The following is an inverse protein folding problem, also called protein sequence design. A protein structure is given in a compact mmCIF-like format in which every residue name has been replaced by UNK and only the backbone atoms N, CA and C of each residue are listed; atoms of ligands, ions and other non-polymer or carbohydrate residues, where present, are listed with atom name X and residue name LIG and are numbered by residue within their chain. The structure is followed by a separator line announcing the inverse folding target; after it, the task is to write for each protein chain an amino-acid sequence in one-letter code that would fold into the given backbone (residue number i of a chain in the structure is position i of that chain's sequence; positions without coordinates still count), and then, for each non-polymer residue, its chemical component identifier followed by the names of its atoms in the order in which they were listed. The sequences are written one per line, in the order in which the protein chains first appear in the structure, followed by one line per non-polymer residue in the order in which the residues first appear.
data_IF_744393653359
#
_entry.id   IF_744393653359
#
_cell.length_a   1.000
_cell.length_b   1.000
_cell.length_c   1.000
_cell.angle_alpha   90.00
_cell.angle_beta   90.00
_cell.angle_gamma   90.00
#
_symmetry.space_group_name_H-M   'P 1'
#
loop_
_entity.id
_entity.type
_entity.pdbx_description
1 polymer ?
#
# COMPACT_ATOMS: atom_id res chain seq x y z
N UNK A 1 -8.24 -8.47 -14.90
CA UNK A 1 -7.07 -8.74 -14.43
C UNK A 1 -6.47 -9.72 -14.29
N UNK A 2 -5.19 -9.56 -15.14
CA UNK A 2 -4.08 -11.15 -14.96
C UNK A 2 -3.09 -10.74 -13.33
N UNK A 3 -2.38 -11.97 -13.99
CA UNK A 3 -1.62 -12.04 -12.94
C UNK A 3 -0.96 -11.66 -12.61
N UNK A 4 0.23 -10.89 -13.14
CA UNK A 4 0.89 -10.01 -13.74
C UNK A 4 0.40 -8.31 -13.60
N UNK A 5 -0.81 -7.90 -13.22
CA UNK A 5 -1.38 -6.61 -13.05
C UNK A 5 -0.97 -6.10 -11.76
N UNK A 6 -0.15 -6.13 -11.40
CA UNK A 6 0.59 -5.63 -10.23
C UNK A 6 1.32 -4.05 -10.48
N UNK A 7 1.16 -2.88 -9.46
CA UNK A 7 1.64 -1.39 -9.76
C UNK A 7 1.95 -1.20 -8.29
N UNK A 8 3.36 -0.71 -8.33
CA UNK A 8 3.98 0.46 -7.20
C UNK A 8 3.46 1.57 -7.13
N UNK A 9 2.03 2.13 -6.19
CA UNK A 9 1.55 3.06 -6.29
C UNK A 9 2.73 4.19 -5.49
N UNK A 10 2.99 5.40 -5.61
CA UNK A 10 3.67 6.33 -5.54
C UNK A 10 3.22 7.00 -4.19
N UNK A 11 3.38 7.17 -2.67
CA UNK A 11 2.87 8.61 -2.44
C UNK A 11 2.71 9.55 -3.00
N UNK A 12 2.21 10.35 -3.72
CA UNK A 12 1.91 11.34 -4.24
C UNK A 12 1.88 12.81 -3.16
N UNK A 13 1.42 12.42 -2.04
CA UNK A 13 1.33 13.61 -1.03
C UNK A 13 2.49 14.62 -0.79
N UNK A 14 1.97 15.65 -0.37
CA UNK A 14 3.28 16.57 -0.23
C UNK A 14 3.38 17.00 1.68
N UNK A 15 4.15 16.45 2.06
CA UNK A 15 4.91 16.42 3.84
C UNK A 15 4.84 17.68 4.26
N UNK A 16 5.50 18.70 3.15
CA UNK A 16 5.18 19.85 3.31
C UNK A 16 3.81 20.44 3.56
N UNK A 17 3.07 20.04 2.71
CA UNK A 17 1.55 20.68 2.87
C UNK A 17 0.98 20.38 3.77
N UNK A 18 0.77 19.14 4.33
CA UNK A 18 0.50 18.28 5.77
C UNK A 18 0.98 19.21 6.63
N UNK A 19 2.65 19.33 6.65
CA UNK A 19 3.01 19.75 7.99
C UNK A 19 2.75 21.08 8.05
N UNK A 20 2.35 22.12 7.53
CA UNK A 20 2.11 23.83 7.62
C UNK A 20 0.75 23.52 7.36
N UNK A 21 -0.16 23.00 7.01
CA UNK A 21 -1.53 23.05 7.26
C UNK A 21 -2.18 23.65 8.72
N UNK A 22 -3.08 24.62 8.59
CA UNK A 22 -3.45 25.11 9.67
C UNK A 22 -4.94 25.16 9.92
N UNK A 23 -5.45 24.36 10.52
CA UNK A 23 -4.75 23.33 11.49
C UNK A 23 -4.51 22.28 11.06
N UNK A 24 -2.76 21.78 11.69
CA UNK A 24 -2.62 20.52 10.83
C UNK A 24 -3.18 19.19 11.41
N UNK A 25 -3.60 18.52 10.19
CA UNK A 25 -5.01 17.56 10.26
C UNK A 25 -3.81 16.13 10.60
N UNK A 26 -4.76 15.67 12.10
CA UNK A 26 -3.94 14.66 12.58
C UNK A 26 -5.01 13.35 12.49
N UNK A 27 -4.72 12.13 12.37
CA UNK A 27 -5.63 11.18 12.01
C UNK A 27 -6.54 10.64 13.06
N UNK A 28 -5.94 10.97 14.38
CA UNK A 28 -6.32 10.52 15.63
C UNK A 28 -8.06 11.15 15.85
N UNK A 29 -7.85 12.55 15.35
CA UNK A 29 -8.87 14.05 15.24
C UNK A 29 -9.81 13.99 14.23
N UNK A 30 -9.51 12.79 13.21
CA UNK A 30 -10.58 12.68 11.82
C UNK A 30 -11.34 11.68 12.27
N UNK A 31 -12.91 11.84 12.12
CA UNK A 31 -13.82 11.11 12.11
C UNK A 31 -14.48 10.92 10.77
N UNK A 32 -14.66 11.81 9.87
CA UNK A 32 -15.09 11.46 8.36
C UNK A 32 -13.58 12.32 7.68
N UNK A 33 -13.86 11.65 6.54
CA UNK A 33 -13.20 11.38 5.36
C UNK A 33 -13.90 11.29 4.16
N UNK A 34 -13.89 12.31 3.26
CA UNK A 34 -15.05 12.21 2.16
C UNK A 34 -13.87 12.73 0.67
N UNK A 35 -13.65 11.43 -0.58
CA UNK A 35 -12.96 11.62 -1.60
C UNK A 35 -13.96 11.76 -2.87
N UNK A 36 -14.07 12.94 -3.19
CA UNK A 36 -15.12 12.76 -4.44
C UNK A 36 -14.26 12.83 -5.95
N UNK A 37 -15.01 11.75 -7.03
CA UNK A 37 -14.44 11.54 -8.16
C UNK A 37 -14.20 12.89 -9.04
N UNK A 38 -13.03 13.19 -9.56
CA UNK A 38 -12.46 14.28 -10.36
C UNK A 38 -12.30 15.31 -9.27
N UNK A 39 -12.31 15.12 -7.83
CA UNK A 39 -11.42 16.24 -7.12
C UNK A 39 -10.16 15.29 -6.61
N UNK A 40 -9.34 16.40 -6.47
CA UNK A 40 -7.48 16.15 -6.10
C UNK A 40 -7.44 16.55 -4.80
N UNK A 41 -8.39 16.86 -3.96
CA UNK A 41 -8.61 17.34 -2.95
C UNK A 41 -9.57 16.32 -1.40
N UNK A 42 -8.87 15.95 -0.75
CA UNK A 42 -10.00 15.48 0.31
C UNK A 42 -10.22 16.48 1.47
N UNK A 43 -11.71 15.99 1.92
CA UNK A 43 -12.35 16.94 2.45
C UNK A 43 -12.34 15.86 4.10
N UNK A 44 -12.78 16.65 5.29
CA UNK A 44 -12.67 15.93 6.37
C UNK A 44 -13.50 16.51 7.55
N UNK A 45 -13.66 15.98 8.53
CA UNK A 45 -14.53 16.09 9.62
C UNK A 45 -13.68 15.75 10.78
N UNK A 46 -13.61 16.27 11.84
CA UNK A 46 -13.55 16.14 12.97
C UNK A 46 -14.30 16.13 14.49
N UNK A 47 -15.67 16.09 13.56
CA UNK A 47 -16.75 16.17 14.66
C UNK A 47 -17.78 14.74 13.93
N UNK A 48 -18.79 14.20 14.62
CA UNK A 48 -20.06 13.50 14.67
C UNK A 48 -21.23 14.29 13.70
N UNK A 49 -21.29 15.53 14.97
CA UNK A 49 -22.58 16.33 14.23
C UNK A 49 -22.89 17.53 12.68
N UNK A 50 -24.07 16.90 12.08
CA UNK A 50 -23.79 17.66 10.78
C UNK A 50 -23.84 19.18 11.06
N UNK A 51 -23.83 19.65 11.51
CA UNK A 51 -23.38 21.31 11.64
C UNK A 51 -21.63 21.35 11.79
N UNK A 52 -20.71 19.83 11.67
CA UNK A 52 -19.95 20.38 12.15
C UNK A 52 -18.82 20.88 10.19
N UNK A 53 -17.88 21.90 10.55
CA UNK A 53 -17.36 22.12 9.47
C UNK A 53 -16.45 21.22 8.56
N UNK A 54 -16.87 20.76 7.38
CA UNK A 54 -16.10 20.28 6.17
C UNK A 54 -14.75 20.87 6.32
N UNK A 55 -13.42 20.53 6.69
CA UNK A 55 -12.03 20.89 6.45
C UNK A 55 -11.29 20.41 5.15
N UNK A 56 -11.61 21.07 4.17
CA UNK A 56 -10.74 20.85 2.80
C UNK A 56 -8.98 20.64 3.09
N UNK A 57 -8.35 19.45 2.68
CA UNK A 57 -6.96 18.94 2.38
C UNK A 57 -6.69 18.84 1.15
N UNK A 58 -5.96 19.92 0.89
CA UNK A 58 -4.89 20.02 -0.31
C UNK A 58 -3.76 19.29 0.21
N UNK A 59 -3.73 17.94 -0.22
CA UNK A 59 -2.36 17.13 0.20
C UNK A 59 -1.34 16.83 -0.70
N UNK A 60 -1.83 16.88 -2.23
CA UNK A 60 -0.95 16.57 -3.03
C UNK A 60 0.43 17.58 -3.62
N UNK A 61 1.34 16.92 -4.02
CA UNK A 61 2.14 17.33 -4.83
C UNK A 61 2.34 17.64 -5.78
N UNK A 62 3.21 19.35 -5.88
CA UNK A 62 2.98 19.95 -7.16
C UNK A 62 2.87 19.06 -8.27
N UNK A 63 4.02 17.88 -8.55
CA UNK A 63 3.94 17.40 -9.88
C UNK A 63 2.36 16.60 -9.90
N UNK A 64 1.93 15.49 -8.54
CA UNK A 64 0.54 14.90 -8.57
C UNK A 64 -0.57 16.00 -9.24
N UNK A 65 -0.22 17.16 -8.70
CA UNK A 65 -1.85 18.56 -8.96
C UNK A 65 -1.61 18.74 -10.01
N UNK A 66 -0.86 18.84 -10.81
CA UNK A 66 -0.40 18.93 -12.43
C UNK A 66 -1.17 17.73 -13.13
N UNK A 67 -0.71 16.27 -12.73
CA UNK A 67 -0.80 15.45 -13.49
C UNK A 67 -0.51 14.02 -12.94
N UNK A 68 -1.49 13.32 -12.45
CA UNK A 68 -1.53 12.07 -11.88
C UNK A 68 -0.88 10.75 -12.98
N UNK A 69 0.25 10.52 -13.16
CA UNK A 69 0.70 9.49 -14.03
C UNK A 69 0.14 8.33 -13.08
N UNK A 70 -0.21 7.26 -14.32
CA UNK A 70 -0.34 5.81 -13.87
C UNK A 70 0.89 5.29 -13.35
N UNK A 71 0.64 4.16 -11.92
CA UNK A 71 1.71 3.95 -11.15
C UNK A 71 2.31 3.26 -11.98
N UNK A 72 4.10 2.81 -12.02
CA UNK A 72 4.61 2.19 -12.43
C UNK A 72 4.36 0.68 -12.62
N UNK A 73 4.45 -0.17 -13.60
CA UNK A 73 3.98 -1.50 -13.33
C UNK A 73 5.15 -2.35 -12.13
N UNK A 74 4.69 -3.13 -11.94
CA UNK A 74 5.53 -4.50 -10.84
C UNK A 74 6.43 -5.03 -11.51
N UNK A 75 7.24 -5.13 -12.11
CA UNK A 75 7.07 -6.36 -12.74
C UNK A 75 8.08 -7.52 -12.71
N UNK A 76 8.30 -7.26 -11.23
CA UNK A 76 9.28 -8.60 -11.05
C UNK A 76 7.96 -8.72 -9.93
N UNK A 77 7.55 -10.49 -9.52
CA UNK A 77 7.15 -10.38 -8.22
C UNK A 77 7.90 -10.35 -6.88
N UNK A 78 7.43 -10.48 -5.70
CA UNK A 78 9.18 -10.19 -4.50
C UNK A 78 9.39 -11.65 -4.18
N UNK A 79 8.70 -12.49 -4.76
CA UNK A 79 9.37 -13.65 -4.07
C UNK A 79 9.48 -14.35 -2.72
N UNK A 80 10.35 -15.47 -2.28
CA UNK A 80 10.78 -15.70 -1.22
C UNK A 80 12.21 -15.97 -0.78
N UNK A 81 12.63 -16.15 0.47
CA UNK A 81 13.75 -16.24 0.61
C UNK A 81 13.61 -17.46 -0.02
N UNK A 82 14.74 -17.94 -0.17
CA UNK A 82 15.28 -19.19 -0.45
C UNK A 82 15.54 -20.63 0.93
N UNK A 83 15.80 -19.70 1.93
CA UNK A 83 15.99 -20.45 3.45
C UNK A 83 14.47 -20.59 3.48
N UNK A 84 13.10 -19.43 3.18
CA UNK A 84 11.79 -19.96 3.34
C UNK A 84 11.12 -21.50 2.49
N UNK A 85 11.49 -20.92 1.01
CA UNK A 85 11.13 -22.01 -0.25
C UNK A 85 11.85 -23.43 0.34
N UNK A 86 12.95 -23.80 0.74
CA UNK A 86 13.51 -25.00 0.92
C UNK A 86 12.49 -25.61 1.67
N UNK A 87 11.95 -25.18 3.27
CA UNK A 87 11.29 -26.15 4.25
C UNK A 87 9.96 -26.45 3.42
N UNK A 88 8.86 -25.78 2.90
CA UNK A 88 8.31 -25.81 2.18
C UNK A 88 7.91 -27.19 1.48
N UNK A 89 9.21 -26.79 0.10
CA UNK A 89 9.55 -27.51 -0.99
C UNK A 89 10.00 -29.05 -0.24
N UNK A 90 10.88 -29.50 1.13
CA UNK A 90 10.98 -30.40 2.02
C UNK A 90 9.68 -30.98 2.75
N UNK A 91 8.89 -30.28 2.90
CA UNK A 91 8.24 -30.76 4.07
C UNK A 91 6.34 -31.07 3.31
N UNK A 92 6.36 -29.84 2.28
CA UNK A 92 4.77 -29.80 1.51
C UNK A 92 4.73 -30.70 0.36
N UNK A 93 5.77 -31.12 -0.78
CA UNK A 93 5.97 -31.82 -1.76
C UNK A 93 5.19 -33.41 -1.52
N UNK A 94 5.63 -33.99 0.00
CA UNK A 94 5.38 -35.21 0.15
C UNK A 94 3.97 -35.65 -0.07
N UNK A 95 3.13 -34.68 0.84
CA UNK A 95 1.88 -34.80 1.08
C UNK A 95 0.80 -34.01 -0.22
N UNK A 96 1.20 -32.85 -0.80
CA UNK A 96 0.29 -32.39 -2.20
C UNK A 96 0.41 -33.03 -3.59
N UNK A 97 -0.44 -33.55 -4.19
CA UNK A 97 0.19 -33.92 -5.39
C UNK A 97 1.08 -32.91 -6.45
N UNK A 98 1.10 -33.78 -7.35
CA UNK A 98 1.83 -33.00 -8.45
C UNK A 98 1.55 -31.76 -8.92
N UNK A 99 0.30 -32.00 -9.71
CA UNK A 99 0.03 -30.73 -9.70
C UNK A 99 -0.26 -29.54 -9.44
N UNK A 100 -0.57 -29.73 -7.89
CA UNK A 100 -0.03 -28.63 -6.77
C UNK A 100 0.88 -28.32 -6.54
N UNK A 101 2.44 -29.14 -7.40
CA UNK A 101 3.20 -28.28 -6.63
C UNK A 101 3.50 -27.63 -7.88
N UNK A 102 3.22 -27.02 -8.86
CA UNK A 102 4.07 -26.21 -9.55
C UNK A 102 4.06 -24.81 -9.54
N UNK A 103 2.70 -24.38 -8.52
CA UNK A 103 2.94 -22.87 -7.92
C UNK A 103 4.21 -22.76 -6.85
N UNK A 104 4.50 -23.67 -6.01
CA UNK A 104 5.28 -23.60 -5.43
C UNK A 104 6.91 -23.75 -5.76
N UNK A 105 7.26 -24.88 -6.73
CA UNK A 105 8.52 -24.57 -7.79
C UNK A 105 8.45 -23.24 -8.68
N UNK A 106 7.49 -22.92 -9.15
CA UNK A 106 7.50 -21.42 -9.83
C UNK A 106 7.68 -20.61 -8.98
N UNK A 107 7.52 -20.32 -7.79
CA UNK A 107 7.39 -19.07 -7.14
C UNK A 107 8.94 -18.80 -7.18
N UNK A 108 8.83 -17.43 -7.51
CA UNK A 108 10.89 -16.34 -7.48
C UNK A 108 11.60 -16.99 -6.04
N UNK A 109 12.53 -16.77 -6.25
CA UNK A 109 13.23 -16.76 -4.86
C UNK A 109 14.45 -15.87 -4.88
N UNK A 110 14.04 -14.59 -4.29
CA UNK A 110 14.26 -13.39 -3.86
C UNK A 110 15.01 -13.36 -2.15
N UNK A 111 16.36 -13.13 -2.04
CA UNK A 111 16.75 -13.19 -0.74
C UNK A 111 17.29 -12.24 -0.25
N UNK A 112 16.74 -10.70 -1.07
CA UNK A 112 16.25 -9.74 -0.10
C UNK A 112 14.74 -9.53 0.08
N UNK A 113 14.15 -10.69 -0.26
CA UNK A 113 12.67 -10.40 -0.17
C UNK A 113 11.87 -10.20 1.65
N UNK A 114 11.96 -8.75 1.87
CA UNK A 114 11.42 -8.88 3.33
C UNK A 114 9.88 -9.32 3.85
N UNK A 115 10.08 -10.38 4.51
CA UNK A 115 9.26 -10.68 5.03
C UNK A 115 8.10 -9.63 5.63
N UNK A 116 6.48 -9.84 5.05
CA UNK A 116 5.55 -8.76 5.54
C UNK A 116 5.24 -9.15 6.64
N UNK A 117 5.50 -10.64 7.74
CA UNK A 117 5.61 -10.90 8.88
C UNK A 117 6.95 -10.36 9.88
N UNK A 118 7.14 -8.81 9.62
CA UNK A 118 8.02 -8.27 10.41
C UNK A 118 6.82 -7.84 11.75
N UNK A 119 7.60 -8.64 12.74
CA UNK A 119 6.93 -8.28 13.70
C UNK A 119 7.43 -6.72 14.14
N UNK A 120 6.33 -6.13 14.43
CA UNK A 120 6.86 -5.07 15.23
C UNK A 120 7.43 -5.00 16.56
N UNK A 121 8.73 -5.04 16.86
CA UNK A 121 9.29 -5.07 17.58
C UNK A 121 9.13 -4.22 18.19
N UNK A 122 7.78 -3.69 19.38
CA UNK A 122 7.02 -2.71 19.55
C UNK A 122 8.66 -1.30 20.42
N UNK A 123 8.87 0.02 19.69
CA UNK A 123 9.14 0.85 20.00
C UNK A 123 8.71 1.02 21.75
#
# INVERSE_FOLDING_TARGET
MKLDDFFIWPDNSSMYKLTHAEPRPYMKDIVEVTAERGKYILTYKTGFDTDNTCISLDFLSKNASRQLHPPPDKANPRGITRERKKPIEKNLFPIIPTSRRLFWESLPVNDNAADLRVHYNNL
#
